data_IF_200178915223
#
_entry.id   IF_200178915223
#
_cell.length_a   1.000
_cell.length_b   1.000
_cell.length_c   1.000
_cell.angle_alpha   90.00
_cell.angle_beta   90.00
_cell.angle_gamma   90.00
#
_symmetry.space_group_name_H-M   'P 1'
#
loop_
_entity.id
_entity.type
_entity.pdbx_description
1 polymer ?
#
# COMPACT_ATOMS: atom_id res chain seq x y z
N UNK A 1 31.13 -1.37 2.64
CA UNK A 1 31.58 -1.63 1.13
C UNK A 1 31.26 -2.62 0.84
N UNK A 2 30.55 -3.85 1.05
CA UNK A 2 30.59 -5.12 0.93
C UNK A 2 30.61 -5.33 -0.69
N UNK A 3 31.71 -5.80 -1.25
CA UNK A 3 31.91 -6.34 -2.62
C UNK A 3 31.16 -8.01 -2.39
N UNK A 4 29.97 -7.83 -2.62
CA UNK A 4 28.99 -9.13 -2.75
C UNK A 4 29.96 -9.82 -4.34
N UNK A 5 30.00 -10.95 -4.55
CA UNK A 5 30.30 -11.13 -5.53
C UNK A 5 29.48 -10.95 -7.02
N UNK A 6 30.24 -9.81 -7.66
CA UNK A 6 29.81 -9.84 -8.80
C UNK A 6 29.82 -10.74 -10.05
N UNK A 7 29.07 -11.67 -10.49
CA UNK A 7 29.20 -12.50 -11.33
C UNK A 7 28.97 -11.46 -12.50
N UNK A 8 29.83 -10.95 -13.34
CA UNK A 8 29.68 -9.72 -14.43
C UNK A 8 28.65 -10.16 -15.67
N UNK A 9 29.15 -12.01 -15.52
CA UNK A 9 27.75 -12.43 -16.56
C UNK A 9 27.21 -13.27 -16.55
N UNK A 10 26.26 -13.48 -17.13
CA UNK A 10 24.36 -14.06 -16.43
C UNK A 10 24.43 -14.91 -17.49
N UNK A 11 24.19 -16.29 -17.44
CA UNK A 11 23.66 -17.70 -18.33
C UNK A 11 22.42 -17.14 -18.88
N UNK A 12 21.97 -17.29 -19.74
CA UNK A 12 20.54 -17.09 -20.64
C UNK A 12 19.92 -18.69 -20.97
N UNK A 13 19.12 -19.09 -20.03
CA UNK A 13 18.81 -20.81 -20.30
C UNK A 13 17.54 -20.73 -20.93
N UNK A 14 17.35 -22.06 -21.88
CA UNK A 14 16.34 -22.08 -22.70
C UNK A 14 15.02 -22.31 -21.80
N UNK A 15 13.84 -22.79 -22.69
CA UNK A 15 12.72 -23.34 -21.42
C UNK A 15 12.79 -24.75 -21.48
N UNK A 16 13.73 -25.24 -21.98
CA UNK A 16 14.09 -26.75 -21.51
C UNK A 16 14.61 -26.85 -19.75
N UNK A 17 15.27 -25.73 -19.52
CA UNK A 17 15.99 -25.66 -18.47
C UNK A 17 17.60 -26.12 -18.99
N UNK A 18 17.65 -25.39 -20.10
CA UNK A 18 19.11 -25.87 -20.59
C UNK A 18 19.98 -24.81 -20.62
N UNK A 19 21.23 -24.64 -20.50
CA UNK A 19 22.15 -23.59 -20.56
C UNK A 19 22.48 -23.12 -21.86
N UNK A 20 21.93 -22.26 -22.48
CA UNK A 20 22.63 -21.42 -23.80
C UNK A 20 23.92 -21.21 -23.88
N UNK A 21 25.08 -21.49 -24.56
CA UNK A 21 25.96 -21.66 -24.49
C UNK A 21 26.53 -21.05 -24.80
N UNK A 22 26.05 -20.04 -26.07
CA UNK A 22 26.29 -19.08 -26.70
C UNK A 22 25.60 -17.69 -26.21
N UNK A 23 24.56 -17.96 -25.39
CA UNK A 23 24.00 -16.28 -25.32
C UNK A 23 24.48 -16.31 -23.41
N UNK A 24 25.15 -15.50 -23.52
CA UNK A 24 25.87 -14.57 -22.26
C UNK A 24 25.52 -13.42 -22.34
N UNK A 25 24.90 -12.88 -20.98
CA UNK A 25 24.40 -11.27 -20.93
C UNK A 25 25.47 -10.69 -19.37
N UNK A 26 26.07 -9.23 -20.01
CA UNK A 26 26.52 -8.75 -18.74
C UNK A 26 25.27 -8.20 -17.64
N UNK A 27 25.65 -8.13 -16.34
CA UNK A 27 25.12 -7.95 -15.28
C UNK A 27 24.60 -6.76 -15.64
N UNK A 28 23.42 -6.41 -15.98
CA UNK A 28 23.28 -4.96 -15.77
C UNK A 28 23.71 -3.86 -14.26
N UNK A 29 24.37 -2.84 -14.04
CA UNK A 29 24.53 -2.09 -13.30
C UNK A 29 23.88 -2.00 -11.93
N UNK A 30 22.30 -1.98 -12.31
CA UNK A 30 21.20 -1.67 -11.64
C UNK A 30 21.28 -2.67 -10.18
N UNK A 31 21.77 -4.08 -10.87
CA UNK A 31 21.90 -5.42 -10.42
C UNK A 31 22.92 -5.41 -8.63
N UNK A 32 23.96 -4.29 -8.92
CA UNK A 32 24.84 -3.72 -7.81
C UNK A 32 24.42 -2.59 -6.94
N UNK A 33 23.46 -2.08 -7.10
CA UNK A 33 23.07 -0.87 -6.68
C UNK A 33 22.81 -1.20 -5.15
N UNK A 34 23.25 -0.78 -3.96
CA UNK A 34 22.47 -1.32 -2.63
C UNK A 34 21.30 -1.06 -2.47
N UNK A 35 20.95 -2.57 -1.78
CA UNK A 35 19.85 -1.82 -1.34
C UNK A 35 18.87 -1.83 -0.46
N UNK A 36 18.47 -0.87 -0.21
CA UNK A 36 17.66 0.58 0.58
C UNK A 36 16.17 -0.26 1.15
N UNK A 37 16.00 -0.88 2.21
CA UNK A 37 14.60 -1.52 2.20
C UNK A 37 14.33 -0.95 3.19
N UNK A 38 14.35 0.62 3.99
CA UNK A 38 13.48 2.05 4.30
C UNK A 38 13.28 2.55 3.57
N UNK A 39 13.92 3.09 2.02
CA UNK A 39 13.50 3.57 0.64
C UNK A 39 12.33 3.17 -0.01
N UNK A 40 12.17 1.74 -0.30
CA UNK A 40 11.47 0.70 -0.68
C UNK A 40 10.33 0.79 -0.01
N UNK A 41 10.36 0.58 1.42
CA UNK A 41 9.21 0.32 2.41
C UNK A 41 8.06 1.72 2.14
N UNK A 42 9.18 3.16 2.44
CA UNK A 42 8.46 4.23 2.51
C UNK A 42 7.53 4.42 0.84
N UNK A 43 8.50 4.36 0.11
CA UNK A 43 7.97 4.60 -1.35
C UNK A 43 7.17 3.65 -1.32
N UNK A 44 6.74 2.29 -1.29
CA UNK A 44 5.67 1.47 -1.32
C UNK A 44 4.13 2.00 -0.96
N UNK A 45 4.54 2.42 0.75
CA UNK A 45 3.54 2.47 1.47
C UNK A 45 2.83 4.19 0.46
N UNK A 46 3.62 4.93 0.31
CA UNK A 46 2.92 6.07 -0.05
C UNK A 46 2.60 5.69 -1.46
N UNK A 47 2.74 4.90 -2.24
CA UNK A 47 2.18 4.60 -3.53
C UNK A 47 1.06 3.69 -3.37
N UNK A 48 1.33 2.91 -2.24
CA UNK A 48 -0.79 2.29 -1.96
C UNK A 48 -1.62 2.88 -1.19
N UNK A 49 -1.21 3.90 -0.72
CA UNK A 49 -1.95 5.11 0.09
C UNK A 49 -2.42 5.65 -1.02
N UNK A 50 -1.97 5.98 -2.02
CA UNK A 50 -2.64 7.07 -3.32
C UNK A 50 -3.88 6.03 -3.71
N UNK A 51 -3.60 4.72 -4.16
CA UNK A 51 -4.81 3.73 -4.88
C UNK A 51 -5.50 3.68 -4.22
N UNK A 52 -6.01 4.88 -3.04
CA UNK A 52 -7.42 4.37 -1.76
C UNK A 52 -8.66 5.36 -2.61
N UNK A 53 -9.47 4.83 -2.73
CA UNK A 53 -11.20 5.35 -3.27
C UNK A 53 -11.37 5.92 -1.66
N UNK A 54 -11.86 7.39 -1.68
CA UNK A 54 -12.07 8.40 -0.43
C UNK A 54 -13.40 7.58 -0.53
N UNK A 55 -14.04 7.43 0.76
CA UNK A 55 -15.37 6.82 1.16
C UNK A 55 -15.58 7.49 2.65
N UNK A 56 -17.09 7.68 2.64
CA UNK A 56 -17.77 8.68 4.27
C UNK A 56 -18.88 7.80 4.43
N UNK A 57 -19.58 8.46 5.21
CA UNK A 57 -21.02 8.32 5.84
C UNK A 57 -21.41 9.17 4.99
N UNK A 58 -23.05 9.27 4.72
CA UNK A 58 -23.65 10.07 4.31
C UNK A 58 -23.84 11.34 5.03
N UNK A 59 -23.67 12.91 4.53
CA UNK A 59 -23.95 13.85 5.22
C UNK A 59 -24.98 13.61 6.20
N UNK A 60 -25.95 13.08 5.55
CA UNK A 60 -27.47 13.75 6.18
C UNK A 60 -27.56 12.62 7.34
N UNK A 61 -26.76 11.51 7.31
CA UNK A 61 -27.29 10.59 8.24
C UNK A 61 -27.57 10.59 9.83
N UNK A 62 -29.16 10.40 10.19
CA UNK A 62 -29.00 10.81 11.45
C UNK A 62 -30.28 11.95 11.72
N UNK A 63 -29.53 13.15 10.69
CA UNK A 63 -30.27 14.57 10.77
C UNK A 63 -32.07 14.75 9.63
N UNK A 64 -31.66 13.36 9.36
CA UNK A 64 -33.84 13.92 8.87
C UNK A 64 -34.85 13.54 9.57
N UNK A 65 -34.44 13.15 10.80
CA UNK A 65 -35.39 12.74 12.16
C UNK A 65 -35.72 14.07 12.76
N UNK A 66 -37.17 14.63 12.68
CA UNK A 66 -37.25 15.78 13.31
C UNK A 66 -37.74 14.96 14.95
N UNK A 67 -36.44 15.53 15.83
CA UNK A 67 -36.92 15.07 16.98
C UNK A 67 -36.05 16.44 17.99
N UNK A 68 -36.98 16.56 19.18
CA UNK A 68 -36.69 17.32 19.86
C UNK A 68 -36.91 16.83 21.61
N UNK A 69 -35.97 17.87 22.38
CA UNK A 69 -36.06 17.23 23.99
C UNK A 69 -37.21 17.60 24.44
N UNK A 70 -38.08 16.48 25.07
CA UNK A 70 -39.14 16.94 26.09
C UNK A 70 -38.97 18.02 27.40
N UNK A 71 -37.54 18.08 27.59
CA UNK A 71 -37.30 18.58 28.85
C UNK A 71 -37.47 18.19 30.13
N UNK A 72 -37.14 18.34 31.42
CA UNK A 72 -37.25 18.02 32.12
C UNK A 72 -38.74 17.77 32.99
N UNK A 73 -38.69 17.10 34.17
CA UNK A 73 -39.80 16.97 35.14
C UNK A 73 -41.14 15.23 34.20
N UNK A 74 -40.59 14.90 33.52
CA UNK A 74 -40.68 13.53 32.68
C UNK A 74 -40.19 12.30 33.22
N UNK A 75 -39.47 11.90 33.81
CA UNK A 75 -38.48 11.26 34.64
C UNK A 75 -37.57 9.98 33.66
N UNK A 76 -37.47 10.92 32.50
CA UNK A 76 -36.61 10.50 31.35
C UNK A 76 -34.97 11.24 30.70
N UNK A 77 -34.17 10.91 30.33
CA UNK A 77 -33.32 11.49 30.30
C UNK A 77 -33.28 12.77 28.89
N UNK A 78 -32.63 13.60 29.22
CA UNK A 78 -32.73 14.34 28.16
C UNK A 78 -31.80 14.37 26.93
N UNK A 79 -32.69 13.24 26.10
CA UNK A 79 -32.29 13.40 24.64
C UNK A 79 -33.43 13.93 23.69
N UNK A 80 -32.81 14.02 22.74
CA UNK A 80 -34.25 14.42 21.85
C UNK A 80 -34.92 13.38 21.20
N UNK A 81 -36.26 12.95 21.38
CA UNK A 81 -37.23 12.43 21.06
C UNK A 81 -38.53 12.62 19.54
N UNK A 82 -38.66 11.47 18.76
CA UNK A 82 -39.37 11.14 17.67
C UNK A 82 -40.82 12.03 18.19
#
# INVERSE_FOLDING_TARGET
MSLAAARPLVSVYTEKNEVNKEATSALPAIFKAPIRPDVVNEVCQLMRRNRRQPYAVSEAAGHQTSAESWGTGRAVARIPRV
#
